data_IF_742283733435
#
_entry.id   IF_742283733435
#
_cell.length_a   1.000
_cell.length_b   1.000
_cell.length_c   1.000
_cell.angle_alpha   90.00
_cell.angle_beta   90.00
_cell.angle_gamma   90.00
#
_symmetry.space_group_name_H-M   'P 1'
#
loop_
_entity.id
_entity.type
_entity.pdbx_description
1 polymer ?
#
# COMPACT_ATOMS: atom_id res chain seq x y z
N UNK A 1 17.12 33.40 6.64
CA UNK A 1 16.98 34.68 8.01
C UNK A 1 17.67 33.64 9.17
N UNK A 2 17.94 34.07 10.14
CA UNK A 2 18.28 33.77 11.47
C UNK A 2 17.38 34.48 12.47
N UNK A 3 16.94 33.47 13.66
CA UNK A 3 16.66 34.25 14.69
C UNK A 3 17.62 34.78 15.71
N UNK A 4 16.84 35.85 15.91
CA UNK A 4 17.47 37.02 16.96
C UNK A 4 17.13 36.59 18.77
N UNK A 5 17.71 35.93 19.01
CA UNK A 5 17.89 35.62 20.58
C UNK A 5 18.38 36.50 21.60
N UNK A 6 19.25 37.18 21.01
CA UNK A 6 20.23 38.33 22.32
C UNK A 6 19.64 39.62 22.80
N UNK A 7 18.33 39.79 22.00
CA UNK A 7 17.37 40.72 22.43
C UNK A 7 16.99 40.61 23.69
N UNK A 8 16.26 39.99 23.78
CA UNK A 8 15.26 39.15 25.28
C UNK A 8 16.00 37.76 25.85
N UNK A 9 17.64 37.81 25.85
CA UNK A 9 17.95 36.67 26.19
C UNK A 9 18.15 35.84 27.68
N UNK A 10 17.82 37.11 28.05
CA UNK A 10 18.47 37.39 29.62
C UNK A 10 16.65 37.13 30.19
N UNK A 11 15.58 37.34 29.86
CA UNK A 11 13.97 37.28 30.38
C UNK A 11 13.85 35.37 30.05
N UNK A 12 14.50 35.13 28.85
CA UNK A 12 14.28 33.99 28.09
C UNK A 12 14.61 32.62 29.19
N UNK A 13 16.16 32.98 29.50
CA UNK A 13 16.70 32.15 30.01
C UNK A 13 16.38 31.95 31.59
N UNK A 14 15.98 33.42 32.05
CA UNK A 14 15.27 33.03 33.51
C UNK A 14 14.28 32.35 33.39
N UNK A 15 13.38 32.71 32.88
CA UNK A 15 11.85 31.89 32.43
C UNK A 15 12.32 30.63 32.03
N UNK A 16 12.87 29.76 31.12
CA UNK A 16 13.70 28.53 31.13
C UNK A 16 14.38 27.98 32.75
N UNK A 17 15.01 28.55 32.98
CA UNK A 17 15.73 28.23 34.50
C UNK A 17 15.19 28.27 35.71
N UNK A 18 13.72 28.94 35.16
CA UNK A 18 12.76 28.38 36.45
C UNK A 18 11.97 27.22 36.22
N UNK A 19 11.82 26.61 35.13
CA UNK A 19 11.08 25.66 34.31
C UNK A 19 12.00 24.36 34.91
N UNK A 20 13.15 24.89 35.13
CA UNK A 20 14.29 23.30 34.29
C UNK A 20 14.64 23.27 36.64
N UNK A 21 15.19 23.98 36.83
CA UNK A 21 15.23 24.15 38.70
C UNK A 21 14.46 23.20 39.36
N UNK A 22 13.13 23.04 38.76
CA UNK A 22 12.39 22.50 39.87
C UNK A 22 12.15 23.63 41.14
N UNK A 23 12.59 23.95 41.45
CA UNK A 23 12.61 25.06 42.93
C UNK A 23 11.33 26.18 43.43
N UNK A 24 10.91 26.65 41.99
CA UNK A 24 9.89 27.31 41.48
C UNK A 24 8.56 26.11 41.05
N UNK A 25 7.62 27.11 41.68
CA UNK A 25 6.31 26.38 41.50
C UNK A 25 5.96 26.37 39.55
N UNK A 26 6.73 26.91 39.01
CA UNK A 26 6.49 27.05 37.77
C UNK A 26 7.00 25.96 36.52
N UNK A 27 5.82 25.23 36.10
CA UNK A 27 5.62 23.84 35.54
C UNK A 27 5.69 24.05 33.69
N UNK A 28 5.51 24.96 33.47
CA UNK A 28 5.73 25.88 32.25
C UNK A 28 6.03 27.40 31.79
N UNK A 29 6.69 27.61 30.50
CA UNK A 29 6.92 28.71 30.04
C UNK A 29 6.84 28.54 28.45
N UNK A 30 6.04 29.83 27.79
CA UNK A 30 6.34 30.12 26.64
C UNK A 30 6.50 31.34 26.29
N UNK A 31 6.92 30.97 24.43
CA UNK A 31 7.95 32.00 24.04
C UNK A 31 7.68 31.91 22.90
N UNK A 32 7.21 33.46 22.30
CA UNK A 32 6.57 33.76 21.21
C UNK A 32 7.30 34.71 20.49
N UNK A 33 7.42 35.06 19.26
CA UNK A 33 7.93 36.01 18.37
C UNK A 33 7.23 37.50 18.55
N UNK A 34 7.94 38.83 18.90
CA UNK A 34 7.57 40.03 18.53
C UNK A 34 7.15 40.73 17.24
N UNK A 35 5.62 40.69 17.31
CA UNK A 35 4.94 40.89 15.80
C UNK A 35 5.69 40.08 15.16
N UNK A 36 5.70 40.74 13.89
CA UNK A 36 6.24 40.02 12.41
C UNK A 36 8.19 39.93 12.48
N UNK A 37 8.56 40.26 13.58
CA UNK A 37 10.47 40.32 13.58
C UNK A 37 10.45 39.10 13.96
N UNK A 38 12.23 38.40 13.90
CA UNK A 38 12.46 37.56 14.23
C UNK A 38 13.22 37.83 15.95
N UNK A 39 12.85 38.51 16.32
CA UNK A 39 13.38 38.59 17.80
C UNK A 39 12.44 37.76 18.86
N UNK A 40 12.48 36.62 19.02
CA UNK A 40 12.17 35.62 20.25
C UNK A 40 12.35 36.59 21.53
N UNK A 41 10.62 36.58 21.99
CA UNK A 41 10.44 36.92 23.57
C UNK A 41 9.81 35.69 24.50
N UNK A 42 9.77 36.10 25.79
CA UNK A 42 9.13 35.46 26.78
C UNK A 42 8.09 36.41 26.56
N UNK A 43 7.05 35.20 26.91
CA UNK A 43 5.46 35.41 26.71
C UNK A 43 4.72 35.27 27.88
N UNK A 44 4.60 34.28 28.70
CA UNK A 44 3.86 34.05 29.57
C UNK A 44 4.55 32.69 30.25
N UNK A 45 4.52 32.47 32.05
CA UNK A 45 4.84 31.08 32.68
C UNK A 45 3.81 30.75 33.60
N UNK A 46 3.51 29.92 33.79
CA UNK A 46 2.49 29.03 34.88
C UNK A 46 2.83 28.07 35.29
N UNK A 47 1.91 27.65 36.50
CA UNK A 47 2.21 26.19 37.34
C UNK A 47 0.65 25.01 37.58
N UNK A 48 -0.28 25.78 36.25
CA UNK A 48 -1.33 24.91 36.03
C UNK A 48 -0.98 23.92 34.57
N UNK A 49 0.37 23.31 34.92
CA UNK A 49 0.78 21.78 34.11
C UNK A 49 0.56 22.54 32.52
N UNK A 50 0.32 21.60 31.98
CA UNK A 50 0.32 21.20 30.44
C UNK A 50 -1.52 22.02 29.66
N UNK A 51 -2.35 21.73 30.97
CA UNK A 51 -3.48 22.22 30.80
C UNK A 51 -3.90 23.89 30.32
N UNK A 52 -3.40 24.16 31.66
CA UNK A 52 -3.25 25.73 31.13
C UNK A 52 -2.70 26.51 30.29
N UNK A 53 -1.34 25.41 30.00
CA UNK A 53 -0.28 25.52 28.76
C UNK A 53 -1.10 25.26 27.39
N UNK A 54 -1.94 24.86 27.02
CA UNK A 54 -3.06 24.56 25.67
C UNK A 54 -4.02 25.64 25.94
N UNK A 55 -4.12 26.18 26.94
CA UNK A 55 -5.34 27.31 26.52
C UNK A 55 -4.53 28.88 26.23
N UNK A 56 -3.46 28.58 27.20
CA UNK A 56 -2.60 30.04 26.49
C UNK A 56 -1.82 30.24 25.29
N UNK A 57 -1.88 28.84 24.42
CA UNK A 57 -1.52 28.80 23.32
C UNK A 57 -2.44 29.91 21.87
N UNK A 58 -1.46 30.24 21.36
CA UNK A 58 -1.88 31.19 20.21
C UNK A 58 -2.23 30.57 18.41
N UNK A 59 -3.21 29.98 17.68
CA UNK A 59 -3.34 29.39 16.60
C UNK A 59 -2.96 30.42 15.94
N UNK A 60 -2.76 31.68 15.83
CA UNK A 60 -2.72 32.78 14.99
C UNK A 60 -1.08 32.60 14.92
N UNK A 61 -0.18 32.22 15.51
CA UNK A 61 1.31 32.78 15.89
C UNK A 61 1.96 31.54 15.83
N UNK A 62 3.37 31.55 15.72
CA UNK A 62 4.30 29.89 15.84
C UNK A 62 5.23 30.53 17.68
N UNK A 63 4.58 29.58 18.20
CA UNK A 63 5.36 29.93 19.54
C UNK A 63 6.35 28.34 20.07
N UNK A 64 6.88 28.40 21.07
CA UNK A 64 8.00 27.65 21.44
C UNK A 64 6.75 27.58 22.85
N UNK A 65 6.79 26.21 23.71
CA UNK A 65 6.69 26.26 24.95
C UNK A 65 7.40 25.69 25.31
N UNK A 66 8.36 25.28 26.51
CA UNK A 66 9.25 24.37 27.29
C UNK A 66 7.94 24.10 28.80
N UNK A 67 7.94 22.73 28.90
CA UNK A 67 6.77 22.08 30.37
C UNK A 67 7.46 21.28 30.76
N UNK A 68 7.50 21.25 32.19
CA UNK A 68 8.21 19.83 32.70
C UNK A 68 6.28 19.05 33.59
N UNK A 69 7.16 17.85 32.61
CA UNK A 69 6.13 16.80 33.22
C UNK A 69 6.40 15.72 34.36
N UNK A 70 5.56 14.68 34.77
CA UNK A 70 6.07 14.14 35.88
C UNK A 70 5.79 12.64 34.78
N UNK A 71 6.73 11.83 34.58
CA UNK A 71 6.72 10.71 33.31
C UNK A 71 6.10 9.48 34.33
N UNK A 72 5.14 9.30 34.19
CA UNK A 72 4.01 8.32 34.72
C UNK A 72 4.73 7.27 35.18
N UNK A 73 5.63 6.76 34.16
CA UNK A 73 6.59 5.25 34.78
C UNK A 73 7.45 5.52 35.32
N UNK A 74 7.95 6.77 35.89
CA UNK A 74 9.21 6.54 36.18
C UNK A 74 9.14 7.62 37.61
N UNK A 75 7.81 8.54 37.59
CA UNK A 75 7.98 9.70 38.19
C UNK A 75 8.81 10.49 38.93
N UNK A 76 9.99 10.55 37.66
CA UNK A 76 10.48 11.43 37.54
C UNK A 76 10.46 12.69 36.83
N UNK A 77 10.71 14.29 37.25
CA UNK A 77 10.32 15.15 36.06
C UNK A 77 10.92 14.65 34.99
N UNK A 78 10.46 15.00 33.70
CA UNK A 78 11.08 15.38 32.29
C UNK A 78 10.30 16.82 31.74
N UNK A 79 11.40 17.27 30.85
CA UNK A 79 11.25 18.29 30.76
C UNK A 79 10.88 17.93 28.84
N UNK A 80 9.93 18.69 28.64
CA UNK A 80 9.12 18.31 26.76
C UNK A 80 9.14 19.69 26.55
N UNK A 81 9.68 20.30 24.86
CA UNK A 81 9.91 21.27 24.49
C UNK A 81 9.10 21.04 23.07
N UNK A 82 7.98 21.86 23.19
CA UNK A 82 6.66 22.20 22.11
C UNK A 82 6.86 23.01 20.71
N UNK A 83 7.06 22.64 19.78
CA UNK A 83 7.40 23.71 18.46
C UNK A 83 5.79 23.77 18.13
N UNK A 84 5.50 24.93 18.38
CA UNK A 84 3.76 24.83 18.08
C UNK A 84 3.74 26.06 16.68
N UNK A 85 3.08 25.15 16.11
CA UNK A 85 2.96 25.91 14.76
C UNK A 85 0.98 26.15 14.58
N UNK A 86 0.53 27.26 14.76
CA UNK A 86 -0.62 27.72 15.03
C UNK A 86 -1.44 27.62 13.40
N UNK A 87 -2.35 26.80 13.53
CA UNK A 87 -3.22 26.56 11.97
C UNK A 87 -3.18 28.08 11.40
N UNK A 88 -3.61 29.58 12.28
CA UNK A 88 -3.78 30.40 11.72
C UNK A 88 -2.42 31.03 11.33
N UNK A 89 -0.91 30.64 11.35
CA UNK A 89 0.18 31.35 11.25
C UNK A 89 0.63 31.33 10.13
N UNK A 90 0.83 32.79 9.25
CA UNK A 90 1.09 33.09 8.17
C UNK A 90 2.46 31.30 7.39
N UNK A 91 1.70 31.47 6.75
CA UNK A 91 2.72 30.01 5.55
C UNK A 91 4.02 30.39 5.43
N UNK A 92 4.74 31.45 4.58
CA UNK A 92 5.83 32.46 4.70
C UNK A 92 6.54 31.59 5.79
N UNK A 93 6.01 32.25 6.98
CA UNK A 93 6.45 32.64 8.45
C UNK A 93 6.62 30.84 8.56
N UNK A 94 5.72 30.02 8.75
CA UNK A 94 5.69 28.67 8.95
C UNK A 94 6.87 27.91 8.38
N UNK A 95 7.51 28.50 6.81
CA UNK A 95 8.61 27.89 6.34
C UNK A 95 10.28 28.60 6.96
N UNK A 96 10.46 29.55 7.52
CA UNK A 96 11.26 30.31 7.88
C UNK A 96 11.75 29.95 9.43
N UNK A 97 10.47 29.85 10.00
CA UNK A 97 10.31 29.51 11.29
C UNK A 97 10.87 28.02 11.75
N UNK A 98 10.83 27.13 10.60
CA UNK A 98 10.96 25.51 10.40
C UNK A 98 12.60 25.67 10.69
N UNK A 99 13.57 26.80 10.37
CA UNK A 99 14.50 26.64 10.75
C UNK A 99 15.74 26.99 12.00
N UNK A 100 14.42 28.11 12.65
CA UNK A 100 14.87 28.90 13.44
C UNK A 100 14.89 27.61 15.23
N UNK A 101 14.29 26.78 15.18
CA UNK A 101 14.17 25.44 15.96
C UNK A 101 15.04 25.17 16.56
N UNK A 102 16.00 24.73 15.89
CA UNK A 102 17.72 24.48 15.95
C UNK A 102 18.33 25.15 16.72
N UNK A 103 18.08 26.52 16.99
CA UNK A 103 18.79 27.82 17.42
C UNK A 103 18.21 27.91 18.71
N UNK A 104 16.84 27.81 19.00
CA UNK A 104 15.64 27.33 20.28
C UNK A 104 16.29 26.56 21.20
N UNK A 105 16.38 25.23 20.54
CA UNK A 105 16.44 23.81 20.74
C UNK A 105 17.90 24.56 21.78
N UNK A 106 18.80 24.69 20.86
CA UNK A 106 20.50 25.02 21.48
C UNK A 106 20.39 25.72 22.73
N UNK A 107 19.34 27.02 22.62
CA UNK A 107 19.10 27.93 23.81
C UNK A 107 18.43 27.23 24.75
N UNK A 108 17.40 26.20 24.76
CA UNK A 108 16.46 25.90 25.59
C UNK A 108 17.31 24.11 25.88
N UNK A 109 18.17 24.20 26.31
CA UNK A 109 18.87 22.74 26.83
C UNK A 109 18.38 22.49 27.40
N UNK A 110 18.63 20.44 27.64
CA UNK A 110 17.64 19.72 28.36
C UNK A 110 16.21 19.47 28.38
N UNK A 111 15.74 19.66 27.00
CA UNK A 111 14.82 18.88 26.32
C UNK A 111 14.74 17.66 26.48
N UNK A 112 13.81 16.59 26.96
CA UNK A 112 14.40 15.12 26.94
C UNK A 112 13.38 14.37 25.60
N UNK A 113 12.13 15.49 25.66
CA UNK A 113 11.63 15.18 23.98
C UNK A 113 11.02 16.66 23.16
N UNK A 114 11.27 16.16 22.23
CA UNK A 114 10.64 17.58 21.00
C UNK A 114 9.64 16.96 20.65
N UNK A 115 8.19 18.18 20.79
CA UNK A 115 7.20 17.20 20.18
C UNK A 115 6.68 18.84 19.04
N UNK A 116 6.35 18.06 17.85
CA UNK A 116 5.96 19.38 17.10
C UNK A 116 4.72 19.26 16.70
N UNK A 117 3.90 20.39 17.20
CA UNK A 117 2.37 20.51 17.81
C UNK A 117 1.73 21.66 16.44
N UNK A 118 0.65 21.20 15.83
CA UNK A 118 -0.46 22.43 14.89
C UNK A 118 -1.46 22.53 15.39
N UNK A 119 -1.94 21.73 15.96
CA UNK A 119 -3.87 21.55 16.69
C UNK A 119 -3.18 21.68 17.63
N UNK A 120 -4.68 21.93 18.55
CA UNK A 120 -4.59 22.04 19.86
C UNK A 120 -4.68 20.24 20.49
N UNK A 121 -5.32 18.95 19.75
CA UNK A 121 -5.28 17.87 19.75
C UNK A 121 -3.94 17.58 20.09
N UNK A 122 -2.92 17.82 19.83
CA UNK A 122 -1.64 17.33 19.94
C UNK A 122 -1.39 17.99 21.05
N UNK A 123 -1.45 18.95 21.66
CA UNK A 123 -1.04 19.52 22.85
C UNK A 123 -1.80 18.80 24.05
N UNK A 124 -2.90 18.40 23.52
CA UNK A 124 -3.60 17.30 24.64
C UNK A 124 -2.60 16.86 25.88
N UNK A 125 -3.03 16.99 26.82
CA UNK A 125 -2.21 15.98 28.25
C UNK A 125 -1.87 14.87 27.85
N UNK A 126 -3.05 13.81 28.14
CA UNK A 126 -2.99 12.97 27.32
C UNK A 126 -1.86 12.10 26.24
N UNK A 127 -2.02 13.18 24.88
CA UNK A 127 -1.27 12.82 24.14
C UNK A 127 -0.07 12.97 24.05
N UNK A 128 0.51 14.38 25.01
CA UNK A 128 2.19 14.35 25.29
C UNK A 128 2.31 13.28 26.25
N UNK A 129 1.41 12.91 27.32
CA UNK A 129 2.15 11.71 28.26
C UNK A 129 2.15 10.96 27.68
N UNK A 130 1.38 10.86 26.73
CA UNK A 130 1.80 8.86 26.07
C UNK A 130 3.02 9.01 25.39
N UNK A 131 3.41 10.18 24.55
CA UNK A 131 4.99 10.42 23.90
C UNK A 131 5.84 10.44 24.95
N UNK A 132 5.90 10.87 26.05
CA UNK A 132 6.44 10.99 27.47
C UNK A 132 6.79 9.78 27.82
N UNK A 133 5.66 9.23 28.23
CA UNK A 133 5.93 7.33 28.55
C UNK A 133 6.68 6.43 27.72
N UNK A 134 6.61 6.76 25.70
CA UNK A 134 7.02 6.08 25.03
C UNK A 134 8.33 6.37 24.71
N UNK A 135 8.67 7.44 25.07
CA UNK A 135 10.48 7.93 25.02
C UNK A 135 11.40 7.47 26.42
N UNK A 136 10.58 7.05 26.95
CA UNK A 136 10.89 6.31 28.46
C UNK A 136 11.18 4.92 28.46
N UNK A 137 12.35 3.96 28.27
CA UNK A 137 12.73 2.98 27.66
C UNK A 137 12.91 2.15 28.81
N UNK A 138 12.50 2.97 30.54
CA UNK A 138 13.03 1.99 31.35
C UNK A 138 11.49 2.29 32.35
N UNK A 139 11.81 1.11 33.00
CA UNK A 139 10.06 1.13 34.48
C UNK A 139 10.69 1.04 35.11
N UNK A 140 11.11 1.93 35.85
CA UNK A 140 11.42 2.13 37.78
C UNK A 140 10.37 3.19 37.85
N UNK A 141 10.28 2.98 39.22
CA UNK A 141 9.65 4.17 39.94
C UNK A 141 10.73 4.61 41.23
N UNK A 142 10.69 5.45 41.39
CA UNK A 142 11.57 6.26 42.86
C UNK A 142 10.62 6.47 44.06
N UNK A 143 9.19 6.79 43.99
CA UNK A 143 8.39 6.76 44.89
C UNK A 143 8.29 5.67 45.33
N UNK A 144 7.83 4.38 44.25
CA UNK A 144 7.67 2.97 45.08
C UNK A 144 8.57 2.45 45.61
N UNK A 145 9.28 2.85 46.54
CA UNK A 145 10.53 1.97 47.53
C UNK A 145 9.62 0.52 47.35
N UNK A 146 9.81 -0.80 46.42
CA UNK A 146 9.77 -1.83 46.83
C UNK A 146 9.57 -2.47 48.09
N UNK A 147 8.73 -1.95 49.06
CA UNK A 147 7.98 -2.73 50.06
C UNK A 147 7.58 -4.20 49.96
N UNK A 148 8.37 -4.73 50.16
CA UNK A 148 8.64 -6.19 50.10
C UNK A 148 7.16 -6.86 49.80
N UNK A 149 6.49 -6.65 48.76
CA UNK A 149 5.65 -7.59 47.53
C UNK A 149 6.67 -8.69 47.39
N UNK A 150 6.39 -9.61 48.10
CA UNK A 150 6.72 -11.21 47.57
C UNK A 150 6.49 -11.21 46.15
N UNK A 151 8.36 -11.01 45.46
CA UNK A 151 8.89 -12.02 44.30
C UNK A 151 8.82 -13.09 45.62
N UNK A 152 7.83 -14.48 44.98
CA UNK A 152 7.62 -15.51 44.82
C UNK A 152 8.99 -15.75 44.03
N UNK A 153 10.04 -15.23 44.32
CA UNK A 153 11.04 -16.11 43.36
C UNK A 153 11.26 -17.50 43.72
N UNK A 154 10.36 -18.70 42.96
CA UNK A 154 10.26 -20.06 42.97
C UNK A 154 11.50 -20.08 42.29
N UNK A 155 12.49 -21.19 42.46
CA UNK A 155 13.60 -20.87 41.74
C UNK A 155 13.19 -21.79 39.97
N UNK A 156 13.76 -20.88 39.40
CA UNK A 156 13.91 -20.97 38.08
C UNK A 156 14.34 -22.70 37.37
N UNK A 157 13.49 -23.44 37.31
CA UNK A 157 14.02 -24.87 36.73
C UNK A 157 14.32 -24.82 35.42
N UNK A 158 14.91 -25.05 34.75
CA UNK A 158 15.19 -25.91 33.95
C UNK A 158 14.14 -25.89 32.50
N UNK A 159 14.01 -25.06 31.61
CA UNK A 159 12.48 -25.27 30.43
C UNK A 159 12.58 -26.76 30.03
N UNK A 160 13.33 -27.17 30.24
CA UNK A 160 13.27 -28.72 29.54
C UNK A 160 12.47 -29.57 29.86
N UNK A 161 11.27 -29.89 29.24
CA UNK A 161 10.62 -31.03 28.90
C UNK A 161 11.15 -31.86 28.38
N UNK A 162 11.07 -33.20 28.72
CA UNK A 162 11.66 -34.07 28.10
C UNK A 162 10.30 -34.67 27.03
N UNK A 163 10.65 -34.33 25.52
CA UNK A 163 9.31 -34.62 24.37
C UNK A 163 9.24 -36.32 24.68
N UNK A 164 8.29 -36.77 24.56
CA UNK A 164 7.96 -38.42 24.79
C UNK A 164 6.93 -38.35 23.56
N UNK A 165 7.57 -38.65 22.47
CA UNK A 165 6.80 -39.40 21.12
C UNK A 165 5.40 -40.06 21.19
N UNK A 166 4.85 -40.68 22.35
CA UNK A 166 3.31 -41.17 22.26
C UNK A 166 2.31 -40.12 22.97
N UNK A 167 2.93 -39.31 23.47
CA UNK A 167 2.10 -38.15 24.09
C UNK A 167 1.98 -36.97 23.74
N UNK A 168 2.68 -36.66 22.19
CA UNK A 168 2.41 -35.73 21.33
C UNK A 168 1.90 -35.80 19.69
N UNK A 169 1.96 -37.33 19.39
CA UNK A 169 1.39 -37.63 18.27
C UNK A 169 0.53 -38.48 18.53
N UNK A 170 -0.88 -37.73 18.15
CA UNK A 170 -1.78 -38.62 18.11
C UNK A 170 -2.13 -39.76 16.69
N UNK A 171 -1.72 -40.60 16.79
CA UNK A 171 -1.58 -41.60 16.12
C UNK A 171 -2.99 -41.77 15.02
N UNK A 172 -3.97 -41.40 16.14
CA UNK A 172 -5.51 -42.29 15.26
C UNK A 172 -5.75 -40.21 14.26
N UNK A 173 -5.08 -39.72 14.85
CA UNK A 173 -5.27 -37.91 13.77
C UNK A 173 -4.16 -38.06 12.46
N UNK A 174 -3.58 -38.48 12.57
CA UNK A 174 -2.23 -38.69 11.73
C UNK A 174 -2.91 -39.83 10.70
N UNK A 175 -3.78 -41.12 10.92
CA UNK A 175 -3.42 -42.13 9.60
C UNK A 175 -5.27 -41.46 9.31
N UNK A 176 -5.89 -40.71 9.73
CA UNK A 176 -7.16 -40.21 9.49
C UNK A 176 -6.62 -39.12 8.56
N UNK A 177 -5.53 -38.51 8.77
CA UNK A 177 -5.41 -37.03 7.42
C UNK A 177 -4.87 -37.88 6.29
N UNK A 178 -3.54 -39.31 6.29
CA UNK A 178 -3.52 -39.69 5.50
C UNK A 178 -4.94 -40.64 4.42
N UNK A 179 -5.42 -40.77 5.12
CA UNK A 179 -6.49 -41.59 4.80
C UNK A 179 -7.65 -40.57 4.10
N UNK A 180 -7.67 -39.80 4.19
CA UNK A 180 -8.49 -38.39 3.60
C UNK A 180 -7.26 -38.49 2.32
N UNK A 181 -6.31 -37.95 2.54
CA UNK A 181 -5.83 -37.74 1.32
C UNK A 181 -5.38 -38.40 0.01
N UNK A 182 -5.33 -40.22 0.79
CA UNK A 182 -5.52 -41.20 -0.27
C UNK A 182 -6.58 -41.64 -1.18
N UNK A 183 -7.74 -40.98 -0.36
CA UNK A 183 -8.93 -40.96 -0.95
C UNK A 183 -9.60 -40.20 -1.52
N UNK A 184 -8.83 -38.81 -1.61
CA UNK A 184 -9.05 -37.98 -2.72
C UNK A 184 -7.97 -37.73 -3.40
N UNK A 185 -6.82 -38.71 -3.44
CA UNK A 185 -6.07 -38.73 -4.62
C UNK A 185 -6.62 -39.76 -5.76
N UNK A 186 -6.86 -41.33 -4.89
CA UNK A 186 -7.77 -42.05 -5.92
C UNK A 186 -8.78 -41.32 -6.58
N UNK A 187 -9.76 -40.54 -5.82
CA UNK A 187 -10.68 -39.86 -6.42
C UNK A 187 -10.45 -38.88 -8.05
N UNK A 188 -9.19 -37.92 -7.85
CA UNK A 188 -8.35 -37.37 -8.93
C UNK A 188 -8.02 -38.32 -9.80
N UNK A 189 -7.28 -39.59 -9.58
CA UNK A 189 -6.48 -40.07 -10.55
C UNK A 189 -7.35 -40.99 -11.33
N UNK A 190 -9.07 -41.07 -10.54
CA UNK A 190 -10.15 -42.02 -11.62
C UNK A 190 -10.86 -40.66 -12.39
N UNK A 191 -10.76 -39.45 -11.61
CA UNK A 191 -11.69 -38.48 -12.82
C UNK A 191 -10.38 -38.83 -13.76
N UNK A 192 -9.11 -38.23 -13.85
CA UNK A 192 -8.41 -38.48 -14.87
C UNK A 192 -8.31 -39.26 -16.25
N UNK A 193 -8.54 -40.56 -15.50
CA UNK A 193 -8.65 -41.96 -16.12
C UNK A 193 -9.81 -41.41 -16.86
N UNK A 194 -10.53 -41.42 -16.51
CA UNK A 194 -12.15 -41.27 -17.36
C UNK A 194 -12.48 -39.95 -18.05
N UNK A 195 -11.53 -39.17 -17.64
CA UNK A 195 -11.46 -37.88 -18.96
C UNK A 195 -10.27 -38.37 -19.58
N UNK A 196 -9.54 -38.98 -19.66
CA UNK A 196 -8.24 -39.78 -20.52
C UNK A 196 -8.73 -40.73 -21.46
N UNK A 197 -10.04 -41.55 -21.19
CA UNK A 197 -10.54 -42.59 -22.17
C UNK A 197 -11.89 -41.91 -22.55
N UNK A 198 -12.43 -41.03 -22.15
CA UNK A 198 -13.46 -39.46 -23.32
C UNK A 198 -12.82 -39.22 -24.17
N UNK A 199 -11.44 -38.62 -24.11
CA UNK A 199 -10.77 -38.02 -24.75
C UNK A 199 -10.35 -39.36 -26.27
N UNK A 200 -9.80 -40.24 -25.70
CA UNK A 200 -9.36 -41.63 -26.62
C UNK A 200 -10.72 -41.74 -27.57
N UNK A 201 -11.93 -41.87 -27.07
CA UNK A 201 -13.17 -42.60 -27.31
C UNK A 201 -13.70 -41.65 -28.48
N UNK A 202 -13.62 -40.23 -28.41
CA UNK A 202 -13.83 -39.06 -29.12
C UNK A 202 -12.44 -39.09 -29.76
N UNK A 203 -11.81 -39.18 -30.01
CA UNK A 203 -10.20 -39.49 -31.17
C UNK A 203 -10.90 -39.98 -32.05
N UNK A 204 -10.95 -41.26 -31.72
CA UNK A 204 -11.45 -42.41 -31.92
C UNK A 204 -12.80 -42.45 -33.02
N UNK A 205 -13.58 -41.74 -32.51
CA UNK A 205 -15.04 -41.35 -33.65
C UNK A 205 -14.20 -40.42 -34.36
N UNK A 206 -13.72 -39.60 -34.28
CA UNK A 206 -13.29 -38.23 -35.41
C UNK A 206 -12.53 -39.11 -36.32
N UNK A 207 -11.57 -40.36 -35.79
CA UNK A 207 -10.75 -41.04 -37.49
C UNK A 207 -11.48 -41.73 -37.75
N UNK A 208 -12.33 -42.25 -37.12
CA UNK A 208 -13.48 -43.43 -37.88
C UNK A 208 -14.53 -42.50 -38.75
N UNK A 209 -14.91 -41.12 -38.30
CA UNK A 209 -15.30 -40.21 -39.06
C UNK A 209 -14.55 -39.92 -40.71
N UNK A 210 -13.62 -39.25 -39.91
CA UNK A 210 -12.54 -38.65 -41.23
C UNK A 210 -12.11 -40.06 -42.41
N UNK A 211 -11.68 -41.26 -42.06
CA UNK A 211 -11.92 -42.38 -42.62
C UNK A 211 -12.65 -42.60 -43.54
N UNK A 212 -13.48 -42.60 -42.86
CA UNK A 212 -15.15 -43.35 -43.56
C UNK A 212 -15.47 -42.20 -44.69
N UNK A 213 -15.13 -40.48 -44.52
CA UNK A 213 -15.51 -39.42 -45.51
C UNK A 213 -14.32 -39.70 -46.28
N UNK A 214 -13.01 -40.09 -46.27
CA UNK A 214 -11.95 -40.30 -47.01
C UNK A 214 -12.37 -41.49 -47.77
N UNK A 215 -12.92 -42.83 -47.77
CA UNK A 215 -12.71 -44.02 -48.01
C UNK A 215 -14.15 -43.01 -49.06
N UNK A 216 -15.37 -42.78 -48.78
CA UNK A 216 -15.83 -42.75 -49.64
C UNK A 216 -15.85 -41.45 -50.72
N UNK A 217 -15.07 -40.68 -50.05
CA UNK A 217 -14.14 -39.22 -51.86
C UNK A 217 -13.77 -40.62 -52.48
N UNK A 218 -12.89 -41.84 -51.98
CA UNK A 218 -12.06 -42.70 -53.08
C UNK A 218 -12.95 -43.50 -53.68
N UNK A 219 -14.35 -43.98 -53.27
CA UNK A 219 -14.79 -44.76 -54.11
C UNK A 219 -15.84 -43.85 -54.79
N UNK A 220 -16.02 -42.78 -54.66
CA UNK A 220 -16.80 -41.57 -55.86
C UNK A 220 -16.07 -40.41 -56.61
N UNK A 221 -14.91 -40.58 -56.96
CA UNK A 221 -13.88 -39.82 -57.38
C UNK A 221 -15.18 -38.43 -58.11
N UNK A 222 -16.01 -38.90 -59.35
CA UNK A 222 -16.54 -38.35 -59.80
C UNK A 222 -18.34 -37.00 -59.54
N UNK A 223 -17.99 -37.79 -57.97
CA UNK A 223 -19.25 -37.11 -57.20
C UNK A 223 -18.86 -35.42 -56.74
N UNK A 224 -17.82 -35.17 -56.43
CA UNK A 224 -17.33 -33.89 -55.72
C UNK A 224 -16.84 -32.85 -56.90
N UNK A 225 -16.67 -33.71 -58.13
CA UNK A 225 -16.61 -32.46 -59.26
C UNK A 225 -17.92 -32.45 -59.36
N UNK A 226 -18.53 -33.32 -60.07
CA UNK A 226 -19.92 -32.85 -60.45
C UNK A 226 -20.78 -32.37 -59.38
N UNK A 227 -20.69 -32.06 -58.31
CA UNK A 227 -21.54 -31.46 -57.39
C UNK A 227 -20.96 -29.86 -57.47
N UNK A 228 -19.79 -29.74 -57.46
CA UNK A 228 -18.94 -28.30 -57.29
C UNK A 228 -19.15 -28.10 -59.20
N UNK A 229 -18.87 -28.51 -60.02
CA UNK A 229 -19.46 -28.26 -61.50
C UNK A 229 -21.29 -27.87 -61.15
N UNK A 230 -22.21 -28.55 -60.92
CA UNK A 230 -23.27 -28.33 -60.81
C UNK A 230 -23.64 -27.10 -59.75
N UNK A 231 -23.12 -27.03 -59.04
CA UNK A 231 -22.98 -25.60 -57.83
C UNK A 231 -22.98 -24.37 -58.85
N UNK A 232 -21.21 -24.38 -59.33
CA UNK A 232 -21.07 -23.47 -60.25
C UNK A 232 -21.77 -23.16 -61.43
N UNK A 233 -22.53 -23.92 -61.72
CA UNK A 233 -23.56 -24.28 -63.05
C UNK A 233 -24.34 -23.38 -62.61
N UNK A 234 -25.66 -23.63 -61.67
CA UNK A 234 -26.53 -23.13 -61.05
C UNK A 234 -26.10 -21.75 -60.67
N UNK A 235 -24.84 -21.24 -60.10
CA UNK A 235 -25.12 -20.33 -59.95
C UNK A 235 -24.60 -19.01 -61.52
N UNK A 236 -24.03 -19.91 -62.18
CA UNK A 236 -24.09 -19.22 -63.31
C UNK A 236 -25.02 -18.62 -64.01
N UNK A 237 -26.24 -20.12 -64.12
CA UNK A 237 -27.06 -19.81 -64.51
C UNK A 237 -28.40 -18.94 -64.20
N UNK A 238 -28.32 -18.34 -62.65
CA UNK A 238 -28.80 -17.38 -62.40
C UNK A 238 -27.86 -16.39 -62.48
N UNK A 239 -26.82 -16.06 -62.73
CA UNK A 239 -26.38 -14.67 -63.13
C UNK A 239 -26.40 -14.13 -64.58
N UNK A 240 -26.85 -15.26 -65.16
CA UNK A 240 -26.92 -15.50 -66.74
C UNK A 240 -28.33 -14.50 -66.90
N UNK A 241 -29.79 -15.08 -66.45
CA UNK A 241 -31.29 -14.63 -65.68
C UNK A 241 -31.37 -13.29 -65.70
N UNK A 242 -30.23 -12.98 -64.64
CA UNK A 242 -30.40 -10.80 -64.35
C UNK A 242 -29.23 -10.36 -64.89
N UNK A 243 -29.05 -11.08 -66.14
CA UNK A 243 -28.51 -9.82 -67.30
C UNK A 243 -29.55 -9.60 -67.86
N UNK A 244 -30.03 -8.45 -68.01
CA UNK A 244 -31.38 -7.56 -69.13
C UNK A 244 -30.55 -7.68 -70.57
N UNK A 245 -29.35 -7.85 -71.12
CA UNK A 245 -28.62 -7.37 -72.61
C UNK A 245 -28.35 -8.59 -72.91
N UNK A 246 -29.23 -8.90 -74.28
CA UNK A 246 -28.97 -9.67 -75.20
C UNK A 246 -27.89 -9.69 -75.80
N UNK A 247 -26.90 -10.35 -75.73
CA UNK A 247 -25.14 -10.72 -76.04
C UNK A 247 -25.36 -10.78 -77.41
N UNK A 248 -26.22 -11.69 -77.90
CA UNK A 248 -26.11 -12.05 -79.82
C UNK A 248 -26.53 -10.67 -80.70
N UNK A 249 -27.14 -9.75 -80.11
CA UNK A 249 -27.79 -8.31 -81.21
C UNK A 249 -26.01 -7.69 -81.15
N UNK A 250 -25.20 -7.78 -79.75
CA UNK A 250 -24.00 -7.04 -80.05
C UNK A 250 -22.98 -7.80 -80.83
N UNK A 251 -23.15 -8.84 -81.31
CA UNK A 251 -22.10 -9.46 -82.20
C UNK A 251 -21.97 -9.97 -83.59
N UNK A 252 -23.13 -10.05 -84.31
CA UNK A 252 -24.10 -9.65 -85.39
C UNK A 252 -23.14 -8.04 -86.09
N UNK A 253 -23.46 -7.07 -85.23
CA UNK A 253 -23.12 -5.78 -85.75
C UNK A 253 -21.45 -5.45 -86.59
N UNK A 254 -20.88 -6.43 -86.30
CA UNK A 254 -19.09 -6.35 -86.28
C UNK A 254 -18.32 -7.49 -86.70
N UNK A 255 -18.66 -7.93 -87.81
CA UNK A 255 -18.00 -9.39 -88.82
C UNK A 255 -17.83 -9.04 -89.96
N UNK A 256 -18.33 -8.00 -90.75
CA UNK A 256 -17.62 -7.95 -91.88
C UNK A 256 -17.10 -6.73 -92.18
N UNK A 257 -15.44 -7.06 -92.11
CA UNK A 257 -14.58 -6.07 -92.97
C UNK A 257 -12.80 -6.75 -92.74
N UNK A 258 -12.64 -7.22 -93.57
CA UNK A 258 -10.76 -6.95 -93.53
C UNK A 258 -10.04 -8.24 -93.23
N UNK A 259 -9.37 -9.39 -94.19
CA UNK A 259 -8.41 -9.06 -95.01
C UNK A 259 -7.14 -9.16 -94.22
N UNK A 260 -6.17 -9.77 -94.48
CA UNK A 260 -5.79 -10.28 -95.62
C UNK A 260 -4.17 -11.14 -95.27
N UNK A 261 -3.94 -12.15 -95.46
CA UNK A 261 -2.62 -12.75 -96.21
C UNK A 261 -0.93 -12.62 -95.60
N UNK A 262 -0.30 -13.41 -95.99
CA UNK A 262 0.77 -13.57 -96.73
C UNK A 262 1.93 -14.65 -96.02
N UNK A 263 1.96 -15.67 -96.58
CA UNK A 263 3.28 -16.14 -97.84
C UNK A 263 4.91 -15.92 -97.06
N UNK A 264 5.33 -17.48 -96.20
CA UNK A 264 6.33 -18.31 -97.36
C UNK A 264 7.62 -17.83 -97.24
N UNK A 265 8.10 -19.35 -97.41
CA UNK A 265 9.29 -19.67 -97.62
C UNK A 265 10.90 -19.80 -96.62
N UNK A 266 10.99 -20.42 -95.71
CA UNK A 266 12.00 -21.61 -96.23
C UNK A 266 13.54 -21.23 -97.32
N UNK A 267 14.45 -20.90 -96.37
CA UNK A 267 15.70 -22.00 -96.60
C UNK A 267 16.57 -22.54 -95.72
#
# INVERSE_FOLDING_TARGET
MAINLTKNRDAILDAWKDVVDGKTSTDWALFGYEGQSNDLEFVAKGDGGLEELQTELNSGTIQYAFARVLDPKTTLPKCVLINWQGEGAPFVRKGTCANHFRDVERLLKGAHITINARNDEEVDPDVIMDKVSKSTCSTYSFTERIGEVDRQTAPVGTVYKRVIPKNEINVEERDKFWQKEELEEKQRQVEEKRKREEMKRLDKEKLEKEAELAAQERESPEQPARRIESSNRKEAEELIKLRTTDARAIFEQNTNAGQLLSSKKSS
#
